data_IF_294954297347
#
_entry.id   IF_294954297347
#
_cell.length_a   1.000
_cell.length_b   1.000
_cell.length_c   1.000
_cell.angle_alpha   90.00
_cell.angle_beta   90.00
_cell.angle_gamma   90.00
#
_symmetry.space_group_name_H-M   'P 1'
#
loop_
_entity.id
_entity.type
_entity.pdbx_description
1 polymer ?
#
# COMPACT_ATOMS: atom_id res chain seq x y z
N UNK A 1 22.15 -17.44 -10.88
CA UNK A 1 21.96 -16.96 -12.44
C UNK A 1 22.65 -16.72 -12.72
N UNK A 2 22.90 -16.98 -13.92
CA UNK A 2 24.07 -15.78 -14.82
C UNK A 2 23.63 -14.26 -14.77
N UNK A 3 24.81 -13.53 -14.47
CA UNK A 3 24.88 -12.23 -14.24
C UNK A 3 24.22 -11.84 -15.52
N UNK A 4 23.53 -10.65 -15.52
CA UNK A 4 23.24 -9.38 -16.64
C UNK A 4 24.55 -9.37 -17.70
N UNK A 5 25.53 -8.75 -17.73
CA UNK A 5 26.33 -9.14 -18.36
C UNK A 5 27.53 -10.83 -18.47
N UNK A 6 26.81 -11.54 -18.11
CA UNK A 6 27.49 -12.56 -18.33
C UNK A 6 26.76 -13.18 -19.60
N UNK A 7 25.05 -12.83 -19.25
CA UNK A 7 23.48 -13.11 -20.61
C UNK A 7 24.15 -12.40 -21.75
N UNK A 8 24.43 -11.10 -21.20
CA UNK A 8 24.80 -10.27 -22.92
C UNK A 8 26.45 -10.95 -23.49
N UNK A 9 27.65 -11.16 -22.66
CA UNK A 9 28.21 -11.90 -23.66
C UNK A 9 28.14 -13.29 -24.04
N UNK A 10 27.53 -13.74 -23.81
CA UNK A 10 26.88 -15.53 -24.21
C UNK A 10 25.95 -14.61 -25.66
N UNK A 11 25.09 -13.73 -25.38
CA UNK A 11 24.10 -13.99 -26.52
C UNK A 11 25.63 -13.19 -27.87
N UNK A 12 26.23 -12.19 -27.33
CA UNK A 12 27.08 -11.72 -28.64
C UNK A 12 28.46 -12.68 -29.00
N UNK A 13 28.60 -14.15 -28.11
CA UNK A 13 29.57 -15.47 -28.67
C UNK A 13 28.31 -15.90 -29.94
N UNK A 14 27.11 -16.34 -29.21
CA UNK A 14 25.92 -16.95 -30.21
C UNK A 14 25.56 -16.20 -31.33
N UNK A 15 25.60 -15.17 -31.45
CA UNK A 15 25.52 -14.31 -32.40
C UNK A 15 26.32 -14.23 -33.26
N UNK A 16 27.76 -14.53 -33.56
CA UNK A 16 28.88 -14.81 -33.96
C UNK A 16 29.13 -15.59 -34.68
N UNK A 17 28.63 -16.88 -34.25
CA UNK A 17 28.83 -18.32 -34.74
C UNK A 17 27.64 -18.61 -35.69
N UNK A 18 28.47 -19.36 -36.92
CA UNK A 18 27.89 -19.60 -38.34
C UNK A 18 26.46 -20.85 -37.80
N UNK A 19 26.21 -21.48 -36.58
CA UNK A 19 25.67 -22.85 -36.41
C UNK A 19 23.94 -21.92 -35.97
N UNK A 20 23.31 -23.59 -35.98
CA UNK A 20 22.26 -23.50 -35.51
C UNK A 20 22.10 -22.92 -33.85
N UNK A 21 21.01 -22.00 -33.50
CA UNK A 21 20.76 -21.63 -31.77
C UNK A 21 19.41 -21.47 -31.65
N UNK A 22 19.44 -21.53 -30.43
CA UNK A 22 17.80 -21.63 -29.57
C UNK A 22 18.04 -19.85 -29.11
N UNK A 23 17.03 -19.31 -29.07
CA UNK A 23 16.39 -18.49 -27.87
C UNK A 23 15.16 -17.90 -27.31
N UNK A 24 15.50 -17.78 -26.06
CA UNK A 24 13.62 -17.40 -25.01
C UNK A 24 13.66 -16.19 -25.56
N UNK A 25 12.81 -15.34 -26.72
CA UNK A 25 12.47 -14.09 -26.40
C UNK A 25 10.64 -13.52 -25.70
N UNK A 26 11.04 -13.17 -24.57
CA UNK A 26 9.95 -12.49 -23.83
C UNK A 26 9.69 -11.59 -24.43
N UNK A 27 8.07 -10.99 -24.57
CA UNK A 27 7.96 -9.74 -25.14
C UNK A 27 6.16 -9.71 -24.77
N UNK A 28 5.35 -8.39 -24.39
CA UNK A 28 4.63 -8.18 -24.45
C UNK A 28 3.45 -7.85 -25.64
N UNK A 29 2.19 -8.81 -25.23
CA UNK A 29 1.27 -8.95 -25.89
C UNK A 29 0.22 -8.00 -25.94
N UNK A 30 0.10 -6.80 -27.02
CA UNK A 30 -0.87 -5.69 -27.15
C UNK A 30 -0.38 -4.11 -27.76
N UNK A 31 -1.25 -3.65 -28.32
CA UNK A 31 -0.65 -2.91 -29.40
C UNK A 31 -0.62 -1.18 -28.36
N UNK A 32 -2.09 -1.07 -27.66
CA UNK A 32 -2.54 -0.17 -26.90
C UNK A 32 -1.64 0.43 -25.37
N UNK A 33 -0.96 -0.41 -24.72
CA UNK A 33 -0.91 0.08 -23.40
C UNK A 33 0.74 0.15 -22.77
N UNK A 34 1.16 1.06 -22.83
CA UNK A 34 2.58 0.78 -21.92
C UNK A 34 2.89 -0.34 -21.48
N UNK A 35 4.25 -0.94 -22.21
CA UNK A 35 4.92 -1.97 -21.63
C UNK A 35 6.13 -1.93 -20.84
N UNK A 36 5.79 -3.26 -19.69
CA UNK A 36 6.74 -2.91 -18.75
C UNK A 36 8.10 -3.57 -19.40
N UNK A 37 9.41 -3.05 -19.25
CA UNK A 37 10.67 -3.21 -19.73
C UNK A 37 10.79 -4.74 -19.00
N UNK A 38 10.50 -4.82 -17.87
CA UNK A 38 10.81 -5.90 -17.22
C UNK A 38 10.52 -7.52 -18.29
N UNK A 39 9.05 -7.39 -19.06
CA UNK A 39 9.24 -8.03 -19.74
C UNK A 39 9.46 -8.84 -21.09
N UNK A 40 10.41 -7.37 -21.54
CA UNK A 40 11.09 -7.94 -22.58
C UNK A 40 12.81 -8.53 -22.15
N UNK A 41 12.73 -9.80 -22.30
CA UNK A 41 14.09 -10.54 -21.92
C UNK A 41 14.05 -11.61 -23.05
N UNK A 42 15.86 -11.52 -23.60
CA UNK A 42 16.40 -12.71 -24.44
C UNK A 42 17.72 -13.14 -23.32
N UNK A 43 17.21 -14.85 -23.91
CA UNK A 43 18.32 -15.46 -23.56
C UNK A 43 18.86 -16.27 -24.38
N UNK A 44 20.14 -17.09 -24.74
CA UNK A 44 20.14 -18.42 -25.19
C UNK A 44 20.03 -19.29 -24.43
N UNK A 45 19.22 -20.58 -25.34
CA UNK A 45 18.47 -21.32 -25.18
C UNK A 45 19.27 -22.62 -25.86
N UNK A 46 20.34 -23.68 -25.04
CA UNK A 46 20.56 -25.03 -25.81
C UNK A 46 19.72 -24.91 -27.02
N UNK A 47 20.08 -25.53 -28.29
CA UNK A 47 19.18 -26.77 -29.01
C UNK A 47 18.72 -28.09 -29.08
N UNK A 48 19.87 -28.49 -27.99
CA UNK A 48 19.35 -30.01 -27.64
C UNK A 48 17.85 -29.55 -26.97
N UNK A 49 17.26 -30.52 -27.10
CA UNK A 49 15.81 -30.68 -26.85
C UNK A 49 15.55 -30.86 -25.04
N UNK A 50 16.47 -31.84 -24.51
CA UNK A 50 16.50 -31.85 -23.18
C UNK A 50 16.84 -30.51 -22.76
N UNK A 51 18.19 -29.78 -22.62
CA UNK A 51 18.65 -29.02 -22.53
C UNK A 51 17.76 -27.72 -22.57
N UNK A 52 16.94 -27.40 -23.83
CA UNK A 52 15.98 -26.55 -24.68
C UNK A 52 14.71 -26.26 -23.02
N UNK A 53 14.22 -28.03 -22.89
CA UNK A 53 13.17 -27.74 -21.70
C UNK A 53 13.41 -27.54 -20.22
N UNK A 54 14.58 -27.86 -19.91
CA UNK A 54 15.20 -27.66 -18.40
C UNK A 54 15.46 -25.84 -18.47
N UNK A 55 16.48 -25.48 -19.03
CA UNK A 55 16.35 -24.17 -19.44
C UNK A 55 15.20 -23.17 -19.02
N UNK A 56 14.11 -23.68 -20.28
CA UNK A 56 12.72 -22.55 -20.29
C UNK A 56 12.26 -23.01 -18.62
N UNK A 57 11.64 -24.24 -18.18
CA UNK A 57 11.05 -24.63 -17.11
C UNK A 57 11.70 -24.02 -15.85
N UNK A 58 13.15 -23.36 -15.93
CA UNK A 58 14.01 -22.78 -14.62
C UNK A 58 13.46 -21.06 -15.54
N UNK A 59 13.50 -20.54 -16.44
CA UNK A 59 13.39 -19.30 -16.34
C UNK A 59 11.56 -19.35 -16.56
N UNK A 60 10.77 -19.98 -16.84
CA UNK A 60 9.15 -19.62 -16.34
C UNK A 60 9.18 -19.55 -14.86
N UNK A 61 9.92 -20.89 -13.95
CA UNK A 61 9.40 -20.78 -12.58
C UNK A 61 10.07 -19.32 -12.32
N UNK A 62 11.53 -18.98 -12.78
CA UNK A 62 11.88 -17.15 -12.13
C UNK A 62 10.57 -16.34 -12.15
N UNK A 63 10.15 -16.56 -13.77
CA UNK A 63 8.85 -15.38 -14.11
C UNK A 63 8.05 -15.91 -13.27
N UNK A 64 7.30 -17.01 -13.04
CA UNK A 64 6.14 -17.16 -12.11
C UNK A 64 6.50 -17.02 -10.24
N UNK A 65 7.64 -17.18 -9.96
CA UNK A 65 7.77 -16.63 -8.59
C UNK A 65 7.85 -15.16 -8.77
N UNK A 66 8.55 -14.41 -9.74
CA UNK A 66 8.77 -12.91 -9.78
C UNK A 66 6.87 -12.25 -10.05
N UNK A 67 6.52 -13.05 -10.59
CA UNK A 67 5.13 -12.58 -11.17
C UNK A 67 3.71 -12.69 -9.12
N UNK A 68 4.31 -13.37 -8.36
CA UNK A 68 3.91 -13.32 -7.11
C UNK A 68 4.02 -12.65 -6.06
N UNK A 69 5.04 -11.79 -6.51
CA UNK A 69 5.53 -10.28 -5.80
C UNK A 69 5.48 -9.39 -6.09
N UNK A 70 4.50 -8.99 -7.82
CA UNK A 70 4.26 -8.04 -8.50
C UNK A 70 2.73 -7.76 -8.20
N UNK A 71 2.37 -6.77 -8.29
CA UNK A 71 1.25 -5.80 -8.38
C UNK A 71 0.15 -6.57 -9.20
N UNK A 72 0.81 -6.43 -10.75
CA UNK A 72 -0.23 -7.29 -11.32
C UNK A 72 0.73 -8.22 -11.94
N UNK A 73 0.67 -9.13 -13.10
CA UNK A 73 1.06 -10.24 -14.13
C UNK A 73 0.83 -9.36 -15.09
N UNK A 74 1.88 -9.54 -16.08
CA UNK A 74 2.44 -8.77 -17.46
C UNK A 74 2.02 -9.40 -18.46
N UNK A 75 1.43 -9.21 -19.31
CA UNK A 75 0.35 -10.25 -20.53
C UNK A 75 1.70 -10.73 -21.22
N UNK A 76 3.06 -11.26 -20.94
CA UNK A 76 4.41 -11.50 -21.33
C UNK A 76 3.81 -12.39 -21.96
N UNK A 77 4.42 -12.85 -23.55
CA UNK A 77 4.65 -13.50 -24.18
C UNK A 77 5.96 -14.27 -24.23
N UNK A 78 6.10 -15.64 -23.72
CA UNK A 78 7.22 -16.34 -24.09
C UNK A 78 7.44 -18.00 -24.83
N UNK A 79 8.48 -17.09 -25.62
CA UNK A 79 8.42 -18.19 -27.14
C UNK A 79 10.14 -18.32 -27.45
N UNK A 80 10.09 -19.90 -27.77
CA UNK A 80 11.11 -20.51 -27.62
C UNK A 80 11.55 -20.36 -28.92
N UNK A 81 12.36 -19.77 -30.08
CA UNK A 81 12.91 -20.01 -31.36
C UNK A 81 13.76 -20.59 -31.72
N UNK A 82 13.79 -21.62 -32.53
CA UNK A 82 15.28 -22.04 -33.43
C UNK A 82 15.63 -21.37 -34.52
N UNK A 83 16.82 -21.12 -34.71
CA UNK A 83 17.39 -20.76 -35.69
C UNK A 83 18.20 -21.49 -36.18
N UNK A 84 18.14 -21.68 -37.78
CA UNK A 84 18.88 -22.63 -38.51
C UNK A 84 20.22 -21.92 -38.46
N UNK A 85 20.79 -20.34 -38.46
CA UNK A 85 22.08 -19.71 -38.94
C UNK A 85 21.96 -18.50 -37.54
N UNK A 86 22.59 -18.49 -36.83
CA UNK A 86 22.43 -17.62 -35.61
C UNK A 86 23.21 -16.41 -36.11
N UNK A 87 24.36 -16.21 -37.21
CA UNK A 87 24.86 -14.73 -37.97
C UNK A 87 23.57 -14.54 -38.96
N UNK A 88 22.93 -15.14 -39.10
CA UNK A 88 21.77 -14.38 -40.17
C UNK A 88 20.65 -13.37 -39.59
N UNK A 89 20.93 -13.22 -37.78
CA UNK A 89 19.98 -12.97 -37.40
C UNK A 89 20.40 -11.23 -37.09
N UNK A 90 19.63 -10.10 -36.79
CA UNK A 90 19.74 -9.06 -37.04
C UNK A 90 20.89 -8.85 -35.70
N UNK A 91 21.76 -7.92 -35.40
CA UNK A 91 22.98 -7.45 -34.93
C UNK A 91 22.04 -7.38 -33.36
N UNK A 92 22.77 -7.41 -33.05
CA UNK A 92 22.65 -7.16 -30.83
C UNK A 92 24.03 -6.74 -30.63
N UNK A 93 23.69 -5.83 -30.48
CA UNK A 93 24.82 -4.70 -29.53
C UNK A 93 24.32 -4.37 -28.10
N UNK A 94 25.62 -4.13 -27.54
CA UNK A 94 25.59 -4.34 -25.88
C UNK A 94 24.64 -2.48 -25.90
N UNK A 95 24.87 -1.54 -26.39
CA UNK A 95 24.15 -0.09 -25.89
C UNK A 95 22.72 -0.37 -26.21
N UNK A 96 21.97 -1.24 -27.13
CA UNK A 96 20.84 -1.63 -27.77
C UNK A 96 19.94 -1.69 -26.18
N UNK A 97 18.90 -1.19 -26.06
CA UNK A 97 17.85 -1.48 -25.55
C UNK A 97 17.58 -2.87 -25.58
N UNK A 98 17.23 -4.31 -24.73
CA UNK A 98 16.45 -5.07 -25.16
C UNK A 98 15.10 -5.40 -25.72
N UNK A 99 14.11 -4.09 -25.24
CA UNK A 99 12.94 -4.10 -25.47
C UNK A 99 13.15 -3.42 -27.53
N UNK A 100 14.18 -2.38 -27.67
CA UNK A 100 14.32 -1.98 -28.91
C UNK A 100 14.48 -2.72 -29.82
N UNK A 101 15.57 -3.88 -29.60
CA UNK A 101 15.88 -5.16 -30.49
C UNK A 101 14.93 -6.27 -30.22
N UNK A 102 14.43 -6.09 -29.65
CA UNK A 102 13.32 -7.37 -29.81
C UNK A 102 11.98 -6.75 -30.25
N UNK A 103 11.35 -5.56 -30.21
CA UNK A 103 10.24 -4.93 -30.96
C UNK A 103 10.76 -4.51 -32.21
N UNK A 104 11.72 -4.27 -32.90
CA UNK A 104 12.00 -3.16 -33.66
C UNK A 104 12.73 -3.77 -34.79
N UNK A 105 13.73 -4.94 -34.09
CA UNK A 105 14.14 -6.12 -35.26
C UNK A 105 13.81 -7.16 -35.40
N UNK A 106 14.16 -8.14 -34.12
CA UNK A 106 13.95 -9.52 -33.80
C UNK A 106 12.55 -9.99 -34.11
N UNK A 107 11.71 -9.69 -33.48
CA UNK A 107 10.41 -9.79 -33.94
C UNK A 107 9.96 -9.82 -35.39
N UNK A 108 9.61 -8.41 -35.87
CA UNK A 108 9.96 -8.32 -37.54
C UNK A 108 10.80 -9.19 -38.70
N UNK A 109 12.29 -9.90 -38.41
CA UNK A 109 12.79 -10.50 -38.42
C UNK A 109 12.19 -12.13 -38.44
N UNK A 110 11.79 -12.69 -37.54
CA UNK A 110 10.96 -13.75 -37.12
C UNK A 110 9.55 -13.50 -38.29
N UNK A 111 8.52 -12.99 -38.30
CA UNK A 111 7.49 -12.72 -39.26
C UNK A 111 7.75 -12.70 -40.56
N UNK A 112 9.19 -12.15 -41.36
CA UNK A 112 9.69 -11.74 -42.32
C UNK A 112 9.86 -13.20 -42.88
N UNK A 113 10.44 -13.96 -41.69
CA UNK A 113 10.88 -15.26 -42.35
C UNK A 113 10.25 -16.53 -41.40
N UNK A 114 8.20 -16.18 -41.22
CA UNK A 114 8.03 -17.24 -41.30
C UNK A 114 8.11 -18.09 -40.25
N UNK A 115 9.25 -18.09 -39.08
CA UNK A 115 9.98 -18.67 -37.88
C UNK A 115 8.54 -19.23 -37.09
N UNK A 116 8.05 -20.21 -37.06
CA UNK A 116 7.38 -20.95 -35.99
C UNK A 116 7.88 -21.10 -34.46
N UNK A 117 7.43 -20.74 -33.49
CA UNK A 117 7.92 -21.21 -31.94
C UNK A 117 8.13 -22.43 -31.74
N UNK A 118 9.07 -23.17 -30.99
CA UNK A 118 9.06 -24.76 -30.69
C UNK A 118 8.07 -24.55 -29.27
N UNK A 119 7.99 -23.74 -28.53
CA UNK A 119 7.29 -23.47 -27.23
C UNK A 119 6.76 -22.20 -27.30
N UNK A 120 5.51 -21.87 -26.72
CA UNK A 120 4.77 -20.26 -27.05
C UNK A 120 3.73 -20.40 -25.89
N UNK A 121 3.99 -20.16 -24.52
CA UNK A 121 3.38 -19.64 -23.90
C UNK A 121 3.34 -18.51 -22.97
N UNK A 122 1.90 -18.04 -22.40
CA UNK A 122 2.03 -16.51 -21.84
C UNK A 122 1.90 -16.73 -20.15
N UNK A 123 2.53 -15.78 -19.68
CA UNK A 123 3.21 -15.87 -18.34
C UNK A 123 1.87 -16.05 -17.04
N UNK A 124 0.82 -14.97 -17.71
CA UNK A 124 -0.43 -14.96 -16.99
C UNK A 124 -0.98 -16.32 -17.01
N UNK A 125 -1.37 -16.89 -17.79
CA UNK A 125 -1.43 -18.59 -18.35
C UNK A 125 -0.89 -19.39 -17.12
N UNK A 126 0.38 -19.52 -17.20
CA UNK A 126 1.25 -20.39 -16.70
C UNK A 126 0.89 -20.23 -15.27
N UNK A 127 1.08 -18.70 -14.22
CA UNK A 127 0.29 -18.25 -13.06
C UNK A 127 -1.03 -18.82 -12.76
N UNK A 128 -1.89 -18.82 -13.63
CA UNK A 128 -2.94 -19.58 -13.53
C UNK A 128 -3.60 -21.03 -13.13
N UNK A 129 -2.74 -21.41 -14.21
CA UNK A 129 -2.69 -22.87 -14.22
C UNK A 129 -1.95 -23.24 -13.11
N UNK A 130 -0.89 -22.66 -12.79
CA UNK A 130 0.27 -22.95 -11.41
C UNK A 130 -0.96 -23.23 -9.93
N UNK A 131 -1.81 -21.89 -10.26
CA UNK A 131 -2.50 -21.68 -9.11
C UNK A 131 -3.82 -22.31 -8.87
N UNK A 132 -4.40 -23.39 -9.94
CA UNK A 132 -5.79 -24.17 -10.17
C UNK A 132 -4.57 -25.66 -10.23
N UNK A 133 -3.57 -25.87 -10.03
CA UNK A 133 -2.70 -27.00 -9.52
C UNK A 133 -2.90 -27.52 -11.12
N UNK A 134 -3.03 -27.50 -12.22
CA UNK A 134 -3.41 -27.94 -13.26
C UNK A 134 -1.67 -28.22 -14.00
N UNK A 135 -1.26 -28.95 -15.11
CA UNK A 135 -0.19 -29.57 -15.59
C UNK A 135 -0.47 -28.76 -16.57
N UNK A 136 0.73 -28.57 -17.55
CA UNK A 136 1.12 -28.01 -18.94
C UNK A 136 1.39 -29.71 -19.23
N UNK A 137 0.99 -29.46 -20.91
CA UNK A 137 1.39 -30.55 -22.04
C UNK A 137 2.99 -29.66 -22.39
N UNK A 138 4.16 -30.89 -22.79
CA UNK A 138 4.68 -30.64 -23.50
C UNK A 138 4.69 -29.73 -24.99
N UNK A 139 5.21 -28.41 -24.96
CA UNK A 139 5.00 -27.26 -26.34
C UNK A 139 4.11 -25.64 -25.55
N UNK A 140 3.45 -26.01 -24.50
CA UNK A 140 2.91 -24.91 -23.09
C UNK A 140 1.17 -25.49 -24.32
N UNK A 141 1.13 -26.31 -24.41
CA UNK A 141 -0.85 -26.40 -24.90
C UNK A 141 -1.45 -26.51 -23.41
N UNK A 142 -2.01 -25.77 -23.32
CA UNK A 142 -3.25 -25.71 -22.48
C UNK A 142 -4.61 -26.43 -22.37
N UNK A 143 -5.03 -27.30 -21.81
CA UNK A 143 -6.13 -28.28 -21.90
C UNK A 143 -7.23 -27.26 -20.50
N UNK A 144 -7.96 -27.06 -21.30
CA UNK A 144 -8.78 -26.46 -19.81
C UNK A 144 -10.25 -26.61 -20.56
N UNK A 145 -10.88 -27.06 -19.29
CA UNK A 145 -12.60 -27.09 -19.35
C UNK A 145 -13.30 -26.15 -19.87
N UNK A 146 -14.34 -25.59 -20.22
CA UNK A 146 -15.50 -24.27 -20.19
C UNK A 146 -15.26 -23.49 -19.32
N UNK A 147 -15.47 -24.06 -17.79
CA UNK A 147 -15.41 -23.46 -16.82
C UNK A 147 -14.15 -23.13 -16.18
N UNK A 148 -12.75 -23.51 -16.38
CA UNK A 148 -11.49 -23.43 -16.38
C UNK A 148 -11.39 -22.13 -16.86
N UNK A 149 -12.29 -22.33 -18.47
CA UNK A 149 -11.59 -21.10 -19.32
C UNK A 149 -12.20 -19.47 -18.97
N UNK A 150 -13.42 -19.89 -18.44
CA UNK A 150 -14.01 -18.99 -17.94
C UNK A 150 -13.08 -18.03 -16.15
N UNK A 151 -12.56 -18.99 -15.76
CA UNK A 151 -12.11 -18.32 -14.60
C UNK A 151 -10.73 -17.79 -15.35
N UNK A 152 -10.04 -18.01 -16.25
CA UNK A 152 -9.15 -17.40 -16.79
C UNK A 152 -9.28 -16.59 -17.62
N UNK A 153 -10.31 -16.44 -18.20
CA UNK A 153 -11.05 -14.84 -18.83
C UNK A 153 -11.44 -13.71 -17.67
N UNK A 154 -12.19 -14.00 -16.50
CA UNK A 154 -11.91 -13.35 -15.48
C UNK A 154 -10.51 -13.04 -14.37
N UNK A 155 -9.71 -14.14 -14.25
CA UNK A 155 -8.55 -13.50 -14.46
C UNK A 155 -7.55 -12.64 -14.59
N UNK A 156 -7.43 -12.88 -16.79
CA UNK A 156 -6.65 -11.89 -16.95
C UNK A 156 -7.63 -10.62 -16.96
N UNK A 157 -8.70 -10.22 -17.42
CA UNK A 157 -9.59 -9.39 -16.74
C UNK A 157 -8.96 -8.18 -15.43
N UNK A 158 -8.70 -9.48 -14.29
CA UNK A 158 -8.54 -8.30 -13.32
C UNK A 158 -7.15 -8.01 -13.18
N UNK A 159 -5.95 -8.69 -13.75
CA UNK A 159 -4.63 -8.44 -13.90
C UNK A 159 -4.68 -7.16 -14.57
N UNK A 160 -5.85 -7.16 -15.94
CA UNK A 160 -5.17 -5.84 -16.51
C UNK A 160 -6.11 -4.36 -15.92
N UNK A 161 -7.23 -4.94 -14.68
CA UNK A 161 -7.82 -3.94 -13.98
C UNK A 161 -6.60 -3.35 -13.12
N UNK A 162 -5.57 -4.23 -12.78
CA UNK A 162 -4.16 -4.06 -12.07
C UNK A 162 -3.50 -3.53 -12.44
N UNK A 163 -3.34 -3.96 -13.67
CA UNK A 163 -1.94 -3.32 -14.73
C UNK A 163 -2.46 -1.63 -14.87
N UNK A 164 -3.92 -0.97 -14.99
CA UNK A 164 -4.14 0.05 -15.23
C UNK A 164 -3.79 1.04 -13.83
N UNK A 165 -4.81 0.06 -12.88
CA UNK A 165 -4.42 0.82 -11.55
C UNK A 165 -2.81 1.00 -11.56
N UNK A 166 -2.09 0.38 -11.37
CA UNK A 166 -0.65 0.78 -10.99
C UNK A 166 0.60 1.30 -12.46
N UNK A 167 -0.29 2.16 -13.54
CA UNK A 167 0.22 2.86 -14.42
C UNK A 167 1.16 1.57 -14.95
N UNK A 168 0.65 0.38 -15.31
CA UNK A 168 1.59 -0.85 -16.07
C UNK A 168 3.01 -0.70 -15.83
N UNK A 169 3.35 -0.28 -14.28
CA UNK A 169 4.51 -1.03 -13.52
C UNK A 169 4.05 -2.38 -12.78
N UNK A 170 4.73 -3.69 -13.60
CA UNK A 170 4.18 -4.84 -12.49
C UNK A 170 4.37 -4.81 -10.77
N UNK A 171 6.20 -4.23 -10.58
CA UNK A 171 6.60 -4.53 -9.41
C UNK A 171 5.99 -3.50 -8.31
N UNK A 172 5.64 -3.63 -7.04
CA UNK A 172 5.29 -2.84 -6.38
C UNK A 172 6.43 -1.78 -5.88
N UNK A 173 6.33 -0.65 -5.81
CA UNK A 173 7.46 0.89 -5.36
C UNK A 173 7.86 0.45 -4.20
N UNK A 174 8.89 0.33 -4.08
CA UNK A 174 9.80 -0.08 -2.79
C UNK A 174 9.70 1.41 -2.25
N UNK A 175 10.00 1.94 -0.86
CA UNK A 175 10.03 1.01 -0.14
C UNK A 175 8.46 0.58 0.21
N UNK A 176 8.18 -0.09 1.03
CA UNK A 176 6.66 -0.62 1.81
C UNK A 176 6.41 0.44 3.00
N UNK A 177 5.66 1.20 2.99
CA UNK A 177 5.70 1.26 4.43
C UNK A 177 4.51 0.74 5.11
N UNK A 178 4.43 0.11 6.73
CA UNK A 178 3.81 -0.74 7.02
C UNK A 178 3.55 -0.49 8.77
N UNK A 179 2.06 -0.15 8.37
CA UNK A 179 1.45 0.10 9.64
C UNK A 179 0.91 -0.88 10.51
N UNK A 180 1.50 -0.86 11.38
CA UNK A 180 1.13 -1.75 12.97
C UNK A 180 0.14 -1.27 14.06
N UNK A 181 -0.90 -1.99 13.97
CA UNK A 181 -2.09 -1.68 15.08
C UNK A 181 -2.21 -2.82 15.64
N UNK A 182 -3.12 -2.42 16.89
CA UNK A 182 -4.01 -3.35 17.66
C UNK A 182 -4.40 -4.75 17.03
N UNK A 183 -5.01 -3.59 15.72
CA UNK A 183 -5.86 -5.11 14.88
C UNK A 183 -5.39 -5.93 13.99
N UNK A 184 -4.42 -5.32 13.75
CA UNK A 184 -2.90 -6.04 13.08
C UNK A 184 -2.61 -5.15 12.36
N UNK A 185 -1.57 -5.23 10.97
CA UNK A 185 -1.02 -4.48 10.12
C UNK A 185 -1.97 -4.40 8.57
N UNK A 186 -1.51 -3.23 8.49
CA UNK A 186 -1.45 -3.17 6.80
C UNK A 186 -0.37 -2.46 6.03
N UNK A 187 -0.41 -2.54 5.11
CA UNK A 187 0.55 -2.85 3.91
C UNK A 187 0.39 -1.56 3.07
N UNK A 188 1.17 -0.84 2.66
CA UNK A 188 1.45 0.49 1.82
C UNK A 188 2.62 -0.21 0.84
N UNK A 189 2.32 0.69 -0.75
CA UNK A 189 3.47 1.16 -1.39
C UNK A 189 4.25 2.04 -1.47
N UNK A 190 5.16 2.44 -2.10
CA UNK A 190 5.91 3.62 -2.08
C UNK A 190 5.43 4.36 -3.40
N UNK A 191 4.49 3.35 -4.23
CA UNK A 191 3.42 4.31 -5.21
C UNK A 191 2.82 5.42 -5.06
N UNK A 192 1.94 5.87 -6.08
CA UNK A 192 1.04 6.61 -5.67
C UNK A 192 0.09 6.33 -4.97
N UNK A 193 -0.29 5.34 -5.24
CA UNK A 193 -1.64 4.54 -4.39
C UNK A 193 -1.23 4.62 -3.06
N UNK A 194 -0.31 3.77 -2.87
CA UNK A 194 0.25 3.49 -0.92
C UNK A 194 0.36 4.86 -0.51
N UNK A 195 0.92 5.56 -1.21
CA UNK A 195 1.12 7.45 -0.69
C UNK A 195 -0.09 7.64 -0.07
N UNK A 196 -1.08 7.63 -0.88
CA UNK A 196 -2.63 8.30 -0.54
C UNK A 196 -2.92 7.22 0.20
N UNK A 197 -2.94 6.16 0.02
CA UNK A 197 -3.35 5.49 1.83
C UNK A 197 -2.90 5.29 2.52
N UNK A 198 -1.59 5.64 2.70
CA UNK A 198 -0.77 5.89 3.99
C UNK A 198 -1.52 7.21 4.42
N UNK A 199 -1.72 8.53 3.87
CA UNK A 199 -2.42 9.83 4.43
C UNK A 199 -3.76 9.81 4.68
N UNK A 200 -4.58 9.17 3.84
CA UNK A 200 -5.79 8.52 4.31
C UNK A 200 -6.12 8.04 5.85
N UNK A 201 -5.26 6.96 5.60
CA UNK A 201 -5.16 6.53 7.36
C UNK A 201 -4.79 7.25 7.89
N UNK A 202 -3.71 8.38 7.78
CA UNK A 202 -3.28 8.99 9.03
C UNK A 202 -5.12 9.90 9.19
N UNK A 203 -5.33 10.39 8.44
CA UNK A 203 -6.57 11.54 8.35
C UNK A 203 -7.53 10.71 9.63
N UNK A 204 -7.98 9.63 8.48
CA UNK A 204 -8.41 8.43 9.60
C UNK A 204 -8.24 8.70 11.26
N UNK A 205 -7.08 7.98 11.39
CA UNK A 205 -6.33 8.19 12.82
C UNK A 205 -6.75 9.27 13.81
N UNK A 206 -5.71 10.58 13.19
CA UNK A 206 -6.47 11.95 13.54
C UNK A 206 -8.13 12.21 14.03
N UNK A 207 -8.57 11.95 12.66
CA UNK A 207 -10.08 12.06 12.87
C UNK A 207 -10.59 11.22 14.03
N UNK A 208 -10.12 9.83 14.26
CA UNK A 208 -10.64 9.05 15.39
C UNK A 208 -10.06 9.07 16.60
N UNK A 209 -8.93 9.79 16.97
CA UNK A 209 -7.99 9.70 18.11
C UNK A 209 -8.49 9.59 19.53
N UNK A 210 -9.07 10.90 19.79
CA UNK A 210 -9.92 10.52 20.79
C UNK A 210 -10.84 9.88 21.01
N UNK A 211 -11.76 9.16 20.10
CA UNK A 211 -12.73 8.53 19.65
C UNK A 211 -12.98 7.57 20.67
N UNK A 212 -14.05 7.33 21.72
CA UNK A 212 -13.59 5.83 22.75
C UNK A 212 -14.44 4.56 21.61
N UNK A 213 -14.73 4.45 20.87
CA UNK A 213 -14.85 3.55 19.41
C UNK A 213 -13.22 3.08 19.01
N UNK A 214 -12.21 4.07 18.73
CA UNK A 214 -11.11 3.55 17.90
C UNK A 214 -10.31 2.82 19.23
N UNK A 215 -9.38 2.16 18.83
CA UNK A 215 -8.76 1.18 19.16
C UNK A 215 -7.71 1.77 20.01
N UNK A 216 -7.01 1.33 21.71
CA UNK A 216 -6.37 2.11 22.34
C UNK A 216 -4.75 1.87 22.49
N UNK A 217 -4.18 0.64 21.71
CA UNK A 217 -3.15 0.61 21.37
C UNK A 217 -2.29 1.34 20.27
N UNK A 218 -0.77 1.10 20.94
CA UNK A 218 0.11 1.76 19.92
C UNK A 218 0.12 1.95 18.41
N UNK A 219 0.50 2.96 17.82
CA UNK A 219 0.61 2.63 16.52
C UNK A 219 1.83 3.08 15.91
N UNK A 220 2.25 1.94 14.95
CA UNK A 220 3.49 2.11 14.63
C UNK A 220 3.79 2.08 13.09
N UNK A 221 4.92 3.15 12.08
CA UNK A 221 5.05 3.03 11.33
C UNK A 221 6.29 2.23 10.85
N UNK A 222 6.57 1.25 9.57
CA UNK A 222 7.30 0.80 9.92
C UNK A 222 8.36 1.52 8.05
N UNK A 223 9.56 1.24 7.81
CA UNK A 223 9.98 1.55 6.44
C UNK A 223 10.64 -0.35 6.07
N UNK A 224 10.40 -0.74 5.42
CA UNK A 224 10.36 -2.07 4.29
C UNK A 224 11.23 -2.18 3.02
N UNK A 225 12.47 -1.87 2.90
CA UNK A 225 13.44 -1.72 1.68
C UNK A 225 13.20 -3.25 1.20
N UNK A 226 13.68 -4.71 1.83
CA UNK A 226 12.91 -5.49 1.40
C UNK A 226 12.30 -7.04 1.91
N UNK A 227 10.89 -6.50 1.38
CA UNK A 227 9.99 -7.20 2.26
C UNK A 227 9.38 -8.52 1.82
N UNK A 228 8.88 -9.26 2.97
CA UNK A 228 8.78 -10.94 2.73
C UNK A 228 7.69 -10.89 1.69
N UNK A 229 7.71 -12.52 0.72
CA UNK A 229 6.94 -12.75 0.32
C UNK A 229 5.27 -12.66 0.17
N UNK A 230 5.62 -12.53 1.41
CA UNK A 230 4.06 -12.27 2.22
C UNK A 230 3.41 -10.81 2.24
N UNK A 231 4.36 -9.82 2.57
CA UNK A 231 3.75 -8.33 2.49
C UNK A 231 3.37 -7.90 1.01
N UNK A 232 3.90 -8.61 0.27
CA UNK A 232 3.30 -8.42 -1.22
C UNK A 232 1.95 -8.93 -1.60
N UNK A 233 1.36 -9.52 -0.90
CA UNK A 233 0.13 -10.51 -1.27
C UNK A 233 -0.87 -9.60 0.14
N UNK A 234 -0.23 -8.23 0.77
CA UNK A 234 -1.24 -7.63 1.66
C UNK A 234 -1.16 -6.22 1.06
N UNK A 235 0.07 -5.61 0.47
CA UNK A 235 0.17 -3.90 -0.12
C UNK A 235 -1.01 -3.78 -1.04
N UNK A 236 -1.52 -2.46 -0.43
CA UNK A 236 -2.73 -1.66 -0.89
C UNK A 236 -3.92 -2.07 -0.73
N UNK A 237 -3.97 -3.31 0.31
CA UNK A 237 -5.27 -3.89 0.32
C UNK A 237 -6.34 -2.81 0.92
N UNK A 238 -5.62 -2.31 1.88
CA UNK A 238 -6.86 -1.04 2.31
C UNK A 238 -7.23 -0.44 1.56
N UNK A 239 -6.73 0.32 0.50
CA UNK A 239 -6.77 1.36 -0.29
C UNK A 239 -6.30 1.25 -1.45
N UNK A 240 -7.83 1.24 -2.49
CA UNK A 240 -7.87 0.83 -3.96
C UNK A 240 -8.29 1.76 -4.26
N UNK A 241 -7.70 2.16 -5.90
CA UNK A 241 -8.34 3.08 -6.78
C UNK A 241 -9.27 2.10 -7.90
N UNK A 242 -10.84 2.46 -8.16
CA UNK A 242 -11.60 1.62 -8.39
C UNK A 242 -11.46 2.13 -10.06
N UNK A 243 -11.47 1.18 -10.93
CA UNK A 243 -11.34 1.37 -12.03
C UNK A 243 -12.23 2.08 -13.29
N UNK A 244 -13.54 1.91 -12.59
CA UNK A 244 -14.35 2.54 -13.56
C UNK A 244 -14.85 4.07 -13.04
N UNK A 245 -14.43 4.31 -12.02
CA UNK A 245 -15.21 5.63 -10.90
C UNK A 245 -13.78 6.52 -11.24
N UNK A 246 -12.34 5.72 -10.78
CA UNK A 246 -11.41 6.47 -10.55
C UNK A 246 -11.47 6.76 -9.22
N UNK A 247 -12.30 6.53 -8.51
CA UNK A 247 -12.68 7.18 -7.46
C UNK A 247 -11.47 6.39 -5.68
N UNK A 248 -10.70 7.02 -5.02
CA UNK A 248 -10.37 6.15 -4.17
C UNK A 248 -10.91 4.93 -2.95
N UNK A 249 -11.28 3.88 -2.79
CA UNK A 249 -12.03 3.60 -1.96
C UNK A 249 -10.81 2.85 -0.68
N UNK A 250 -11.21 4.01 0.54
CA UNK A 250 -10.57 3.29 1.71
C UNK A 250 -11.17 2.23 2.70
N UNK A 251 -10.77 0.94 2.74
CA UNK A 251 -11.58 0.30 3.41
C UNK A 251 -10.73 -0.68 3.95
N UNK A 252 -11.23 -0.85 6.11
CA UNK A 252 -10.35 -1.20 6.73
C UNK A 252 -10.54 -2.56 7.31
N UNK A 253 -11.65 -2.94 6.84
CA UNK A 253 -11.94 -3.89 7.95
C UNK A 253 -11.65 -5.41 7.35
N UNK A 254 -11.08 -5.79 6.17
CA UNK A 254 -10.82 -6.98 5.96
C UNK A 254 -9.38 -6.75 5.80
N UNK A 255 -9.03 -5.46 5.88
CA UNK A 255 -7.29 -5.34 5.35
C UNK A 255 -6.25 -5.80 6.38
N UNK A 256 -6.69 -5.46 7.78
CA UNK A 256 -5.59 -5.87 8.59
C UNK A 256 -5.15 -7.81 8.62
N UNK A 257 -3.78 -8.04 8.65
CA UNK A 257 -3.04 -8.83 8.91
C UNK A 257 -2.22 -9.03 9.99
N UNK A 258 -2.66 -10.15 10.85
CA UNK A 258 -1.51 -10.53 11.40
C UNK A 258 0.29 -11.05 10.56
N UNK A 259 0.66 -10.37 11.78
CA UNK A 259 2.32 -10.47 11.02
C UNK A 259 3.37 -10.65 12.51
N UNK A 260 3.80 -12.26 12.62
CA UNK A 260 4.92 -12.82 13.87
C UNK A 260 6.27 -11.97 13.51
N UNK A 261 6.77 -12.32 14.87
CA UNK A 261 8.01 -11.05 15.42
C UNK A 261 9.15 -11.59 14.17
N UNK A 262 9.22 -12.81 13.82
CA UNK A 262 10.35 -13.34 12.59
C UNK A 262 10.21 -12.65 11.65
N UNK A 263 8.83 -11.81 11.22
CA UNK A 263 8.69 -11.43 9.55
C UNK A 263 8.79 -9.84 10.05
N UNK A 264 9.06 -9.16 11.01
CA UNK A 264 9.26 -7.82 11.56
C UNK A 264 10.66 -7.78 11.34
N UNK A 265 12.11 -9.33 11.33
CA UNK A 265 13.43 -8.58 11.31
C UNK A 265 13.72 -7.73 10.13
N UNK A 266 14.85 -6.81 10.39
CA UNK A 266 14.82 -5.61 9.07
C UNK A 266 13.84 -4.48 8.77
N UNK A 267 13.09 -4.44 9.43
CA UNK A 267 12.14 -3.22 8.86
C UNK A 267 12.76 -2.84 10.19
N UNK A 268 12.43 -0.88 9.46
CA UNK A 268 13.09 0.39 10.25
C UNK A 268 11.86 0.94 10.61
N UNK A 269 11.60 1.45 12.18
CA UNK A 269 10.82 1.88 12.70
C UNK A 269 10.63 3.72 12.17
N UNK A 270 9.91 4.06 11.60
CA UNK A 270 10.04 5.57 11.07
C UNK A 270 9.16 6.04 11.90
N UNK A 271 8.24 5.57 12.85
CA UNK A 271 7.10 6.41 13.77
C UNK A 271 6.48 5.28 15.09
N UNK A 272 6.39 6.02 15.85
CA UNK A 272 5.20 5.58 16.45
C UNK A 272 5.11 6.49 17.72
N UNK A 273 3.55 5.94 17.95
CA UNK A 273 2.69 6.97 18.82
C UNK A 273 1.70 5.74 19.86
N UNK A 274 2.01 6.32 21.09
CA UNK A 274 0.82 5.74 21.55
C UNK A 274 -0.83 6.38 21.56
N UNK A 275 -1.26 5.68 22.10
CA UNK A 275 -2.99 5.77 20.98
C UNK A 275 -3.51 6.49 22.57
N UNK A 276 -3.11 6.64 23.95
CA UNK A 276 -3.61 7.22 24.53
C UNK A 276 -4.04 9.01 24.75
N UNK A 277 -5.32 9.20 25.32
CA UNK A 277 -5.79 10.68 25.19
C UNK A 277 -4.35 12.01 25.60
N UNK A 278 -3.99 12.14 24.99
CA UNK A 278 -3.15 13.04 25.28
C UNK A 278 -2.62 14.27 23.89
N UNK A 279 -3.05 15.40 24.56
CA UNK A 279 -2.31 16.55 23.58
C UNK A 279 -1.34 16.18 23.08
N UNK A 280 -0.32 15.86 23.76
CA UNK A 280 1.54 15.64 22.80
C UNK A 280 1.58 14.45 21.92
N UNK A 281 1.09 13.79 22.22
CA UNK A 281 0.93 12.72 21.34
C UNK A 281 0.27 12.98 19.98
N UNK A 282 -1.11 13.45 19.98
CA UNK A 282 -1.42 13.77 19.57
C UNK A 282 -1.47 15.12 18.52
N UNK A 283 -0.26 16.05 18.69
CA UNK A 283 0.43 16.81 18.41
C UNK A 283 1.78 16.16 17.27
N UNK A 284 2.64 15.03 18.27
CA UNK A 284 3.65 14.75 17.61
C UNK A 284 2.97 13.93 16.27
N UNK A 285 1.30 13.43 16.33
CA UNK A 285 0.92 12.61 15.20
C UNK A 285 0.52 13.34 14.04
N UNK A 286 0.25 14.60 14.58
CA UNK A 286 -0.38 15.74 13.76
C UNK A 286 0.92 16.54 12.73
N UNK A 287 2.14 16.76 13.61
CA UNK A 287 2.95 16.78 12.76
C UNK A 287 3.74 16.04 12.10
N UNK A 288 3.82 15.04 12.15
CA UNK A 288 4.35 13.27 11.44
C UNK A 288 3.79 13.52 10.26
N UNK A 289 2.52 13.35 10.43
CA UNK A 289 1.35 12.77 9.14
C UNK A 289 1.48 14.32 7.89
N UNK A 290 1.61 15.50 8.85
CA UNK A 290 1.05 16.74 8.08
C UNK A 290 -0.07 16.91 7.76
N UNK A 291 -0.97 16.25 8.23
CA UNK A 291 -2.42 16.17 8.51
C UNK A 291 -2.91 17.44 9.61
N UNK A 292 -3.69 17.96 9.34
CA UNK A 292 -4.74 19.03 9.75
C UNK A 292 -6.14 18.77 10.11
N UNK A 293 -6.62 17.45 11.04
CA UNK A 293 -8.12 17.71 11.00
C UNK A 293 -8.41 19.11 11.60
N UNK A 294 -9.61 19.32 11.41
CA UNK A 294 -10.60 20.57 11.90
C UNK A 294 -11.88 20.19 12.45
N UNK A 295 -12.30 20.63 13.39
CA UNK A 295 -13.08 20.33 14.20
C UNK A 295 -12.76 19.67 15.65
N UNK A 296 -13.98 19.10 16.49
CA UNK A 296 -13.56 18.59 17.56
C UNK A 296 -12.52 17.77 17.99
N UNK A 297 -11.58 17.13 17.47
CA UNK A 297 -9.93 16.82 17.87
C UNK A 297 -9.46 17.86 18.51
N UNK A 298 -9.48 19.04 17.46
CA UNK A 298 -8.24 20.10 18.02
C UNK A 298 -8.96 20.66 19.54
N UNK A 299 -10.06 20.99 19.85
CA UNK A 299 -10.61 21.59 20.79
C UNK A 299 -10.50 20.86 21.87
N UNK A 300 -10.37 19.14 22.22
CA UNK A 300 -10.16 18.15 22.60
C UNK A 300 -8.97 18.24 23.13
N UNK A 301 -7.77 18.61 22.27
CA UNK A 301 -6.47 18.83 22.31
C UNK A 301 -6.14 20.16 22.92
N UNK A 302 -6.54 21.67 22.50
CA UNK A 302 -6.55 22.48 23.04
C UNK A 302 -7.10 22.21 24.83
N UNK A 303 -8.52 21.90 24.87
CA UNK A 303 -8.56 21.28 26.59
C UNK A 303 -7.43 20.33 27.81
N UNK A 304 -7.20 19.32 26.72
CA UNK A 304 -6.15 18.68 27.28
C UNK A 304 -4.84 19.33 27.64
N UNK A 305 -4.39 20.60 27.26
CA UNK A 305 -3.22 21.22 26.92
C UNK A 305 -3.56 22.50 28.23
N UNK A 306 -4.90 22.61 28.21
CA UNK A 306 -5.35 23.45 29.47
C UNK A 306 -5.54 23.01 30.97
N UNK A 307 -5.97 21.83 30.92
CA UNK A 307 -5.69 20.48 32.04
C UNK A 307 -3.89 20.40 32.65
N UNK A 308 -2.77 20.67 31.89
CA UNK A 308 -1.67 21.05 32.29
C UNK A 308 -1.50 22.31 32.50
N UNK A 309 -1.75 23.16 32.11
CA UNK A 309 -0.92 24.52 32.07
C UNK A 309 -1.84 25.75 31.33
N UNK A 310 -1.85 27.02 31.94
CA UNK A 310 -2.20 28.11 31.40
C UNK A 310 -1.51 28.66 30.10
N UNK A 311 -2.16 28.56 28.99
CA UNK A 311 -1.92 28.72 27.52
C UNK A 311 -2.93 30.23 27.35
N UNK A 312 -2.41 31.24 27.17
CA UNK A 312 -3.47 32.44 26.77
C UNK A 312 -3.66 32.36 25.54
N UNK A 313 -2.78 31.91 24.64
CA UNK A 313 -3.05 31.77 23.15
C UNK A 313 -3.79 31.09 22.57
N UNK A 314 -4.00 30.31 23.47
CA UNK A 314 -5.14 29.02 23.46
C UNK A 314 -6.13 29.84 23.84
N UNK A 315 -6.43 30.49 24.68
CA UNK A 315 -7.90 30.99 25.18
C UNK A 315 -8.36 32.35 24.50
N UNK A 316 -7.53 33.03 24.09
CA UNK A 316 -7.68 34.15 22.99
C UNK A 316 -8.09 33.58 21.66
N UNK A 317 -7.66 32.28 21.20
CA UNK A 317 -7.93 31.57 19.72
C UNK A 317 -9.52 31.90 19.47
N UNK A 318 -10.42 32.64 18.22
CA UNK A 318 -11.86 33.05 18.38
C UNK A 318 -11.47 31.12 17.85
N UNK A 319 -10.74 30.07 17.43
CA UNK A 319 -10.72 29.16 16.39
C UNK A 319 -11.17 28.09 17.34
N UNK A 320 -11.25 27.97 18.62
CA UNK A 320 -11.04 27.74 19.74
C UNK A 320 -12.25 27.71 20.31
N UNK A 321 -13.72 26.66 20.30
CA UNK A 321 -14.82 26.82 20.80
C UNK A 321 -15.17 27.13 22.13
N UNK A 322 -14.49 27.03 22.99
CA UNK A 322 -14.52 27.07 24.22
C UNK A 322 -14.19 28.55 24.94
N UNK A 323 -13.54 29.30 24.33
CA UNK A 323 -12.52 30.29 24.34
C UNK A 323 -13.01 31.81 25.09
N UNK A 324 -14.47 31.84 25.02
CA UNK A 324 -15.49 32.61 25.58
C UNK A 324 -15.25 32.20 26.93
N UNK A 325 -15.41 31.15 27.35
CA UNK A 325 -15.76 30.49 28.60
C UNK A 325 -14.63 30.25 29.44
N UNK A 326 -13.28 30.64 28.84
CA UNK A 326 -11.66 30.59 29.20
C UNK A 326 -11.51 32.25 29.49
N UNK A 327 -12.08 32.97 28.52
CA UNK A 327 -11.38 34.14 28.93
C UNK A 327 -11.53 35.30 30.09
N UNK A 328 -12.17 34.77 31.30
CA UNK A 328 -12.22 35.64 32.35
C UNK A 328 -11.11 34.57 32.92
N UNK A 329 -10.61 33.70 32.80
CA UNK A 329 -9.10 33.33 33.72
C UNK A 329 -8.46 33.71 32.80
N UNK A 330 -8.07 34.64 32.03
CA UNK A 330 -6.88 35.41 31.28
C UNK A 330 -6.99 36.88 32.50
N UNK A 331 -8.50 37.07 32.31
CA UNK A 331 -8.61 38.42 33.16
C UNK A 331 -7.89 38.36 34.18
N UNK A 332 -8.42 37.67 35.19
CA UNK A 332 -7.87 36.78 36.51
C UNK A 332 -6.23 36.86 36.79
N UNK A 333 -5.92 36.06 35.62
CA UNK A 333 -4.23 35.84 36.05
C UNK A 333 -3.67 37.06 35.57
N UNK A 334 -3.86 38.34 34.54
CA UNK A 334 -3.65 39.07 34.45
C UNK A 334 -4.10 40.33 35.60
N UNK A 335 -5.01 39.97 36.44
CA UNK A 335 -5.45 40.86 37.67
C UNK A 335 -4.33 40.09 38.89
N UNK A 336 -3.69 39.01 38.88
CA UNK A 336 -2.72 38.29 40.12
C UNK A 336 -1.50 38.33 39.38
N UNK A 337 -0.92 38.87 38.41
CA UNK A 337 0.25 39.05 37.80
C UNK A 337 0.66 40.73 38.40
N UNK A 338 -0.49 41.67 37.86
CA UNK A 338 -0.14 42.99 37.90
C UNK A 338 -0.75 43.49 39.65
N UNK A 339 -0.84 42.31 40.36
CA UNK A 339 -1.48 42.65 41.66
C UNK A 339 -2.46 43.40 42.39
N UNK A 340 -3.19 43.22 40.92
CA UNK A 340 -4.66 43.74 41.44
C UNK A 340 -5.49 42.69 42.04
N UNK A 341 -5.35 41.28 41.93
CA UNK A 341 -5.89 40.10 42.75
C UNK A 341 -6.91 40.77 44.09
N UNK A 342 -8.06 40.48 43.90
CA UNK A 342 -9.32 40.18 45.45
C UNK A 342 -9.18 38.77 45.96
N UNK A 343 -7.81 38.75 46.10
CA UNK A 343 -7.58 37.23 47.08
C UNK A 343 -7.65 36.18 46.25
N UNK A 344 -7.72 36.24 44.66
CA UNK A 344 -7.28 34.84 43.98
C UNK A 344 -5.75 34.69 44.03
N UNK A 345 -5.51 33.80 44.67
CA UNK A 345 -4.22 32.75 43.91
C UNK A 345 -3.86 32.47 42.66
N UNK A 346 -2.66 32.28 42.12
CA UNK A 346 -2.34 32.13 40.44
C UNK A 346 -2.63 30.42 40.56
N UNK A 347 -2.00 29.84 41.81
CA UNK A 347 -2.77 28.05 42.03
C UNK A 347 -4.34 27.96 41.95
N UNK A 348 -5.28 29.16 42.65
CA UNK A 348 -6.65 28.58 43.07
C UNK A 348 -7.17 28.63 41.29
N UNK A 349 -6.72 29.97 40.50
CA UNK A 349 -6.94 29.91 39.15
C UNK A 349 -7.07 28.65 38.39
N UNK A 350 -5.53 28.74 38.45
CA UNK A 350 -4.91 27.13 37.56
C UNK A 350 -6.33 25.83 38.03
N UNK A 351 -6.02 25.79 39.07
CA UNK A 351 -7.41 24.34 39.40
C UNK A 351 -8.40 24.69 38.95
N UNK A 352 -9.25 25.63 39.01
CA UNK A 352 -10.27 26.68 38.60
C UNK A 352 -10.44 25.65 36.93
N UNK A 353 -9.75 26.12 35.95
CA UNK A 353 -9.30 26.08 34.75
C UNK A 353 -9.30 24.52 34.67
N UNK A 354 -8.34 23.94 35.17
CA UNK A 354 -8.16 22.85 35.10
C UNK A 354 -9.58 21.66 35.38
N UNK A 355 -10.31 22.46 36.43
CA UNK A 355 -11.45 21.30 36.43
C UNK A 355 -12.84 21.66 35.31
N UNK A 356 -12.12 22.98 34.59
CA UNK A 356 -13.47 23.58 33.94
C UNK A 356 -12.87 22.80 32.49
N UNK A 357 -11.92 22.45 32.29
CA UNK A 357 -11.96 21.68 31.04
C UNK A 357 -12.07 20.27 31.25
N UNK A 358 -11.65 19.77 32.47
CA UNK A 358 -12.13 18.37 33.16
C UNK A 358 -13.81 18.12 32.49
N UNK A 359 -14.42 18.76 33.52
CA UNK A 359 -15.65 18.88 32.94
C UNK A 359 -16.47 18.99 31.57
N UNK A 360 -15.58 20.11 30.96
CA UNK A 360 -16.28 19.97 29.34
C UNK A 360 -15.66 18.73 28.73
N UNK A 361 -14.38 18.44 28.41
CA UNK A 361 -13.93 16.83 28.32
C UNK A 361 -15.10 15.38 28.40
N UNK A 362 -15.69 15.54 30.29
CA UNK A 362 -16.40 14.53 30.16
C UNK A 362 -18.17 14.73 29.76
N UNK A 363 -18.64 16.10 29.88
CA UNK A 363 -19.90 16.41 29.48
C UNK A 363 -19.98 16.51 27.62
N UNK A 364 -19.22 17.09 27.19
CA UNK A 364 -19.69 17.41 25.80
C UNK A 364 -18.68 16.41 24.61
N UNK A 365 -17.75 15.90 25.22
CA UNK A 365 -17.06 14.90 23.78
C UNK A 365 -17.34 13.39 24.79
N UNK A 366 -17.41 12.36 23.16
CA UNK A 366 -17.14 11.09 23.59
C UNK A 366 -15.26 10.64 23.75
N UNK A 367 -14.75 10.76 24.74
CA UNK A 367 -13.27 10.49 24.62
C UNK A 367 -12.59 9.40 25.08
N UNK A 368 -12.03 8.45 24.67
CA UNK A 368 -11.46 7.39 25.27
C UNK A 368 -10.90 7.39 27.02
N UNK A 369 -10.67 6.71 27.68
CA UNK A 369 -11.15 6.72 28.82
C UNK A 369 -11.52 8.08 29.89
N UNK A 370 -12.11 8.82 29.33
CA UNK A 370 -13.17 9.65 30.07
C UNK A 370 -14.91 9.22 30.32
N UNK A 371 -15.04 8.15 29.93
CA UNK A 371 -15.91 7.32 30.29
C UNK A 371 -17.18 7.82 29.37
N UNK A 372 -18.18 7.60 29.12
CA UNK A 372 -19.31 7.71 27.96
C UNK A 372 -20.13 9.00 28.87
N UNK A 373 -19.93 10.06 28.15
CA UNK A 373 -20.45 11.52 28.49
C UNK A 373 -22.09 11.58 29.42
N UNK A 374 -22.25 12.50 31.07
CA UNK A 374 -23.79 12.38 31.27
C UNK A 374 -24.61 13.15 30.38
N UNK A 375 -24.19 13.80 29.24
CA UNK A 375 -25.20 14.18 28.22
C UNK A 375 -25.73 12.73 27.47
N UNK A 376 -25.15 12.16 27.17
CA UNK A 376 -25.05 10.52 26.62
C UNK A 376 -26.16 9.85 27.56
N UNK A 377 -25.59 9.75 28.57
CA UNK A 377 -26.28 8.96 30.26
C UNK A 377 -27.98 9.50 30.00
N UNK A 378 -27.76 11.19 30.63
CA UNK A 378 -29.37 11.39 30.15
C UNK A 378 -30.45 11.13 29.20
N UNK A 379 -29.79 11.12 28.05
CA UNK A 379 -30.33 11.29 27.00
C UNK A 379 -30.82 9.66 26.90
N UNK A 380 -29.83 8.78 26.98
CA UNK A 380 -30.39 7.12 27.30
C UNK A 380 -31.63 6.81 28.55
N UNK A 381 -31.57 7.74 29.52
CA UNK A 381 -32.71 7.20 30.50
C UNK A 381 -33.70 8.10 30.05
N UNK A 382 -34.10 8.97 29.29
CA UNK A 382 -34.78 10.07 29.08
C UNK A 382 -35.38 8.78 27.47
N UNK A 383 -35.03 8.19 26.61
CA UNK A 383 -35.33 7.62 25.56
C UNK A 383 -35.98 6.33 26.34
N UNK A 384 -35.21 5.89 27.46
CA UNK A 384 -35.73 4.42 27.89
C UNK A 384 -36.93 4.99 29.09
N UNK A 385 -37.29 6.20 29.36
CA UNK A 385 -38.40 6.46 29.89
C UNK A 385 -39.58 6.68 29.18
N UNK A 386 -38.95 7.35 28.31
CA UNK A 386 -40.63 7.60 27.05
C UNK A 386 -41.26 6.54 26.24
N UNK A 387 -39.95 5.09 26.29
CA UNK A 387 -40.27 4.15 25.53
C UNK A 387 -41.30 3.21 26.51
N UNK A 388 -41.18 3.41 27.75
CA UNK A 388 -41.89 3.15 28.44
C UNK A 388 -42.88 3.26 29.40
N UNK A 389 -43.91 4.88 28.63
CA UNK A 389 -44.62 5.59 28.64
C UNK A 389 -45.74 5.57 27.81
N UNK A 390 -44.67 4.82 26.76
CA UNK A 390 -45.23 4.80 25.10
C UNK A 390 -46.11 3.08 25.50
N UNK A 391 -45.64 2.20 26.44
CA UNK A 391 -46.00 1.05 26.38
C UNK A 391 -46.81 0.63 27.88
N UNK A 392 -47.12 1.64 28.39
CA UNK A 392 -48.67 1.82 29.33
C UNK A 392 -49.81 2.45 28.83
#
# INVERSE_FOLDING_TARGET
MTSANENIRQLEGLFREDGAGGLLVCYETGREKPHADSSYQLYPVDPDRKGMTCQFLSLLHVGVETARISAFIPDTRMEVYRFPRMSGLPPFYRDTPVKEYITGMLLPHIKRNRLKPVVSVNLRDMVFIRSEGLSVEPGGILRLDAGQIDRLVEFRRRQDGLAARYKYIPGYKLPLRVIETPKGVLVFSGGDIGREGTENFYKFLLGNYFSMHAPSGPVRQYRVDSPSGRLYGLTDTAFRKEAETGRYIFDLFDAYADIGASEKKGWVLEFATDMAPSDTEYRRLEDFSGCRPEGNNRDICRLLTLQKHFDRDIILDPAFAYHFRFKEFVRRMDDCVNGLSKGDSMEKILEEMREKSDRILRTDFLVRGYGTPERVKRNRVEKTERNNRIKR
#
